data_IF_390473421667
#
_entry.id   IF_390473421667
#
_cell.length_a   1.000
_cell.length_b   1.000
_cell.length_c   1.000
_cell.angle_alpha   90.00
_cell.angle_beta   90.00
_cell.angle_gamma   90.00
#
_symmetry.space_group_name_H-M   'P 1'
#
loop_
_entity.id
_entity.type
_entity.pdbx_description
1 polymer ?
#
# COMPACT_ATOMS: atom_id res chain seq x y z
N UNK A 1 40.79 -33.67 30.04
CA UNK A 1 41.00 -34.72 30.30
C UNK A 1 41.71 -34.67 31.46
N UNK A 2 41.76 -35.42 32.54
CA UNK A 2 40.83 -36.38 32.38
C UNK A 2 39.86 -36.55 33.82
N UNK A 3 38.80 -37.69 33.69
CA UNK A 3 38.16 -38.90 33.83
C UNK A 3 37.70 -38.98 35.05
N UNK A 4 36.49 -39.66 35.11
CA UNK A 4 36.28 -40.86 35.54
C UNK A 4 35.68 -41.29 36.78
N UNK A 5 34.79 -41.87 37.05
CA UNK A 5 33.75 -42.70 36.79
C UNK A 5 32.83 -42.99 37.65
N UNK A 6 31.74 -43.01 37.46
CA UNK A 6 30.66 -44.12 38.26
C UNK A 6 29.39 -44.95 37.09
N UNK A 7 30.51 -45.85 36.86
CA UNK A 7 29.32 -46.91 35.94
C UNK A 7 28.79 -48.00 37.14
N UNK A 8 27.40 -47.92 36.79
CA UNK A 8 27.00 -49.64 37.04
C UNK A 8 25.74 -49.40 36.82
N UNK A 9 24.70 -50.35 35.55
CA UNK A 9 24.53 -51.30 35.32
C UNK A 9 23.21 -51.54 35.58
N UNK A 10 22.27 -51.51 35.17
CA UNK A 10 21.57 -52.79 34.64
C UNK A 10 20.01 -52.54 33.69
N UNK A 11 19.97 -52.80 31.96
CA UNK A 11 19.38 -53.85 31.36
C UNK A 11 19.40 -54.96 31.99
N UNK A 12 18.05 -55.77 31.55
CA UNK A 12 17.93 -56.01 29.98
C UNK A 12 15.99 -56.29 30.06
N UNK A 13 15.90 -56.00 28.53
CA UNK A 13 14.35 -56.34 28.48
C UNK A 13 14.09 -55.73 27.20
N UNK A 14 14.42 -56.62 26.25
CA UNK A 14 13.42 -56.59 24.23
C UNK A 14 11.77 -56.17 24.19
N UNK A 15 11.04 -55.74 24.26
CA UNK A 15 9.67 -56.10 23.58
C UNK A 15 9.77 -55.07 22.39
N UNK A 16 9.86 -55.84 21.31
CA UNK A 16 9.22 -55.05 20.34
C UNK A 16 7.42 -54.87 20.36
N UNK A 17 7.44 -53.46 19.90
CA UNK A 17 5.49 -53.29 20.06
C UNK A 17 5.72 -52.95 18.69
N UNK A 18 5.05 -53.99 18.42
CA UNK A 18 3.81 -53.89 16.87
C UNK A 18 3.06 -52.50 16.84
N UNK A 19 3.53 -51.60 15.89
CA UNK A 19 2.31 -51.14 15.61
C UNK A 19 0.52 -51.10 15.02
N UNK A 20 -0.15 -50.85 15.43
CA UNK A 20 -1.35 -51.28 14.75
C UNK A 20 -1.52 -50.63 13.42
N UNK A 21 -1.55 -51.49 12.67
CA UNK A 21 -2.54 -50.98 11.25
C UNK A 21 -3.59 -50.16 11.13
N UNK A 22 -3.57 -48.85 10.31
CA UNK A 22 -4.46 -48.00 10.18
C UNK A 22 -5.54 -48.81 9.46
N UNK A 23 -6.53 -49.82 9.87
CA UNK A 23 -7.48 -50.33 8.58
C UNK A 23 -8.13 -48.54 8.87
N UNK A 24 -7.89 -48.17 7.43
CA UNK A 24 -9.10 -47.05 6.44
C UNK A 24 -10.28 -47.64 5.98
N UNK A 25 -11.31 -47.40 7.01
CA UNK A 25 -12.53 -47.82 7.24
C UNK A 25 -13.01 -46.61 5.86
N UNK A 26 -13.90 -46.67 4.89
CA UNK A 26 -14.28 -45.76 4.07
C UNK A 26 -15.37 -45.57 5.00
N UNK A 27 -14.97 -44.00 5.29
CA UNK A 27 -16.11 -42.76 6.14
C UNK A 27 -17.18 -42.71 4.62
N UNK A 28 -18.15 -42.83 5.31
CA UNK A 28 -19.90 -43.17 4.57
C UNK A 28 -19.83 -41.63 4.56
N UNK A 29 -19.46 -41.21 3.26
CA UNK A 29 -19.85 -39.73 2.43
C UNK A 29 -21.51 -39.42 3.07
N UNK A 30 -22.16 -38.91 4.21
CA UNK A 30 -23.13 -38.66 4.13
C UNK A 30 -23.92 -37.57 3.49
N UNK A 31 -24.90 -38.22 2.56
CA UNK A 31 -25.68 -37.37 1.84
C UNK A 31 -25.33 -35.83 1.48
N UNK A 32 -24.23 -35.91 0.38
CA UNK A 32 -24.27 -34.41 -0.24
C UNK A 32 -25.54 -33.70 -0.40
N UNK A 33 -25.62 -33.00 0.32
CA UNK A 33 -26.75 -31.45 0.20
C UNK A 33 -26.31 -31.19 -1.26
N UNK A 34 -27.47 -31.00 -2.47
CA UNK A 34 -27.34 -30.28 -3.55
C UNK A 34 -26.34 -29.39 -3.12
N UNK A 35 -24.75 -29.22 -4.64
CA UNK A 35 -24.34 -27.83 -4.50
C UNK A 35 -25.32 -26.64 -4.31
N UNK A 36 -25.08 -25.61 -3.85
CA UNK A 36 -25.51 -24.15 -3.55
C UNK A 36 -24.42 -23.47 -3.63
N UNK A 37 -24.94 -22.14 -4.64
CA UNK A 37 -23.73 -21.13 -4.53
C UNK A 37 -23.95 -20.69 -3.08
N UNK A 38 -22.96 -20.89 -2.31
CA UNK A 38 -22.78 -19.57 -1.02
C UNK A 38 -22.50 -18.55 -1.16
N UNK A 39 -22.58 -17.15 -0.91
CA UNK A 39 -22.77 -15.47 -1.47
C UNK A 39 -22.77 -15.41 0.31
N UNK A 40 -21.33 -14.58 0.10
CA UNK A 40 -20.75 -13.91 1.30
C UNK A 40 -20.80 -12.33 1.37
N UNK A 41 -21.69 -11.97 2.21
CA UNK A 41 -22.05 -10.43 2.12
C UNK A 41 -22.31 -9.58 3.06
N UNK A 42 -22.47 -8.03 3.09
CA UNK A 42 -22.43 -7.54 4.93
C UNK A 42 -23.25 -6.00 4.18
N UNK A 43 -24.18 -5.68 5.25
CA UNK A 43 -25.03 -4.45 4.84
C UNK A 43 -24.21 -3.16 4.37
N UNK A 44 -24.81 -2.49 3.47
CA UNK A 44 -24.05 -1.22 3.33
C UNK A 44 -23.14 -1.69 2.22
N UNK A 45 -22.87 -2.55 1.45
CA UNK A 45 -21.56 -3.14 0.28
C UNK A 45 -22.39 -2.48 -1.05
N UNK A 46 -21.89 -1.74 -1.45
CA UNK A 46 -22.58 -1.25 -2.88
C UNK A 46 -22.10 -2.70 -3.94
N UNK A 47 -21.03 -3.16 -3.77
CA UNK A 47 -20.91 -4.54 -4.79
C UNK A 47 -22.17 -5.64 -4.40
N UNK A 48 -22.41 -6.10 -3.02
CA UNK A 48 -23.20 -6.67 -2.86
C UNK A 48 -24.77 -6.74 -3.09
N UNK A 49 -25.05 -5.62 -3.28
CA UNK A 49 -26.40 -4.95 -3.82
C UNK A 49 -26.51 -5.39 -5.04
N UNK A 50 -25.39 -5.16 -6.60
CA UNK A 50 -25.31 -5.29 -7.32
C UNK A 50 -25.08 -7.23 -7.42
N UNK A 51 -24.69 -7.67 -6.96
CA UNK A 51 -24.56 -9.00 -6.94
C UNK A 51 -26.46 -9.51 -6.13
N UNK A 52 -26.70 -9.53 -5.61
CA UNK A 52 -27.98 -9.74 -5.22
C UNK A 52 -29.04 -8.85 -6.09
N UNK A 53 -28.66 -8.45 -6.84
CA UNK A 53 -29.80 -8.02 -8.34
C UNK A 53 -29.92 -8.75 -9.29
N UNK A 54 -28.06 -9.24 -9.57
CA UNK A 54 -28.21 -9.57 -10.73
C UNK A 54 -28.76 -11.58 -10.67
N UNK A 55 -27.81 -11.81 -9.02
CA UNK A 55 -28.32 -13.37 -8.32
C UNK A 55 -30.15 -13.75 -8.67
N UNK A 56 -30.81 -12.51 -8.18
CA UNK A 56 -31.92 -12.52 -8.49
C UNK A 56 -33.04 -12.79 -9.76
N UNK A 57 -32.16 -12.34 -10.63
CA UNK A 57 -32.43 -12.61 -12.27
C UNK A 57 -31.86 -14.43 -12.27
N UNK A 58 -30.50 -14.60 -11.93
CA UNK A 58 -30.16 -15.26 -12.45
C UNK A 58 -31.23 -16.80 -11.67
N UNK A 59 -31.03 -16.63 -10.26
CA UNK A 59 -32.10 -18.33 -10.34
C UNK A 59 -33.56 -17.62 -10.70
N UNK A 60 -33.89 -16.99 -11.06
CA UNK A 60 -34.96 -17.13 -12.63
C UNK A 60 -34.61 -17.75 -13.77
N UNK A 61 -33.28 -17.84 -14.46
CA UNK A 61 -33.08 -18.18 -15.36
C UNK A 61 -32.99 -19.87 -14.89
N UNK A 62 -32.15 -19.99 -13.92
CA UNK A 62 -31.61 -21.33 -13.37
C UNK A 62 -32.56 -22.01 -11.98
N UNK A 63 -33.68 -22.85 -11.93
CA UNK A 63 -34.00 -22.79 -11.03
C UNK A 63 -34.24 -23.76 -9.96
N UNK A 64 -33.10 -24.96 -10.82
CA UNK A 64 -32.52 -25.48 -9.74
C UNK A 64 -31.33 -25.13 -9.44
N UNK A 65 -30.87 -23.78 -9.25
CA UNK A 65 -30.16 -23.54 -8.85
C UNK A 65 -30.19 -22.76 -7.38
N UNK A 66 -29.52 -23.21 -6.16
CA UNK A 66 -29.85 -23.00 -4.68
C UNK A 66 -28.99 -22.17 -4.22
N UNK A 67 -29.57 -20.84 -4.56
CA UNK A 67 -28.58 -19.68 -3.52
C UNK A 67 -28.61 -19.35 -2.33
N UNK A 68 -27.95 -19.40 -1.51
CA UNK A 68 -27.90 -19.06 -0.13
C UNK A 68 -26.62 -17.73 0.20
N UNK A 69 -27.45 -16.74 0.88
CA UNK A 69 -26.78 -15.33 0.96
C UNK A 69 -25.93 -15.60 2.32
N UNK A 70 -24.93 -15.30 3.17
CA UNK A 70 -24.55 -15.36 4.07
C UNK A 70 -23.75 -14.00 4.44
N UNK A 71 -24.22 -13.68 5.85
CA UNK A 71 -24.13 -11.94 6.31
C UNK A 71 -23.16 -11.73 7.26
N UNK A 72 -22.02 -11.92 6.87
CA UNK A 72 -20.60 -11.63 7.88
C UNK A 72 -20.23 -11.06 8.58
N UNK A 73 -21.46 -9.61 8.98
CA UNK A 73 -21.78 -8.57 9.81
C UNK A 73 -22.46 -9.14 10.56
N UNK A 74 -23.30 -9.90 10.14
CA UNK A 74 -24.54 -10.79 11.63
C UNK A 74 -23.94 -12.02 11.85
N UNK A 75 -23.76 -12.83 11.24
CA UNK A 75 -23.64 -14.15 11.90
C UNK A 75 -21.53 -14.54 11.89
N UNK A 76 -21.19 -14.54 13.03
CA UNK A 76 -20.11 -14.77 13.36
C UNK A 76 -19.07 -16.34 12.53
N UNK A 77 -20.32 -17.12 12.68
CA UNK A 77 -20.34 -18.03 11.78
C UNK A 77 -20.04 -18.28 10.23
N UNK A 78 -20.58 -17.44 9.56
CA UNK A 78 -20.27 -17.23 8.31
C UNK A 78 -19.02 -16.12 8.44
N UNK A 79 -18.76 -15.60 8.97
CA UNK A 79 -17.56 -14.52 9.06
C UNK A 79 -16.36 -15.31 9.46
N UNK A 80 -16.42 -16.37 10.31
CA UNK A 80 -15.28 -17.23 10.09
C UNK A 80 -15.09 -18.23 8.87
N UNK A 81 -16.10 -18.30 8.60
CA UNK A 81 -16.36 -19.59 7.12
C UNK A 81 -15.32 -18.91 5.92
N UNK A 82 -15.70 -17.56 5.71
CA UNK A 82 -15.08 -16.60 4.76
C UNK A 82 -14.02 -16.38 5.37
N UNK A 83 -13.29 -16.35 6.61
CA UNK A 83 -11.78 -16.26 6.66
C UNK A 83 -11.08 -17.72 6.33
N UNK A 84 -11.62 -19.04 6.52
CA UNK A 84 -11.28 -20.08 6.19
C UNK A 84 -11.24 -20.42 4.73
N UNK A 85 -12.23 -20.43 3.91
CA UNK A 85 -12.34 -20.44 2.38
C UNK A 85 -11.64 -19.60 1.96
N UNK A 86 -11.43 -18.00 2.26
CA UNK A 86 -10.71 -17.04 1.62
C UNK A 86 -9.07 -18.27 1.95
N UNK A 87 -8.57 -18.07 2.88
CA UNK A 87 -7.37 -18.70 2.87
C UNK A 87 -7.29 -19.99 2.29
N UNK A 88 -7.75 -20.80 2.20
CA UNK A 88 -7.85 -21.83 1.94
C UNK A 88 -7.73 -22.28 -0.22
N UNK A 89 -8.46 -20.94 -0.36
CA UNK A 89 -8.46 -20.49 -1.57
C UNK A 89 -6.91 -19.46 -2.55
N UNK A 90 -6.24 -18.73 -1.24
CA UNK A 90 -4.93 -18.43 -1.42
C UNK A 90 -6.09 -16.46 -1.90
N UNK A 91 -6.82 -16.39 -1.24
CA UNK A 91 -7.85 -15.18 -1.47
C UNK A 91 -7.97 -14.25 -0.49
N UNK A 92 -6.84 -14.03 0.19
CA UNK A 92 -6.84 -13.50 1.69
C UNK A 92 -6.22 -11.84 1.32
N UNK A 93 -6.94 -10.74 1.56
CA UNK A 93 -8.12 -11.10 2.58
C UNK A 93 -9.33 -10.89 2.26
N UNK A 94 -10.10 -11.48 3.04
CA UNK A 94 -11.65 -11.96 2.51
C UNK A 94 -12.63 -10.92 2.24
N UNK A 95 -13.10 -10.65 1.26
CA UNK A 95 -13.42 -9.46 1.05
C UNK A 95 -15.27 -10.25 0.58
N UNK A 96 -15.94 -8.79 0.45
CA UNK A 96 -17.69 -9.31 -0.13
C UNK A 96 -17.93 -8.17 -0.95
N UNK A 97 -18.64 -8.65 -2.16
CA UNK A 97 -19.34 -10.62 -2.41
C UNK A 97 -18.41 -11.31 -2.43
N UNK A 98 -18.17 -12.44 -1.79
CA UNK A 98 -17.52 -13.92 -1.88
C UNK A 98 -18.58 -15.11 -2.83
N UNK A 99 -17.92 -15.50 -3.59
CA UNK A 99 -18.83 -16.24 -4.17
C UNK A 99 -18.53 -17.78 -4.05
N UNK A 100 -19.10 -18.91 -3.49
CA UNK A 100 -18.70 -20.68 -3.19
C UNK A 100 -19.17 -21.53 -3.53
N UNK A 101 -18.86 -22.17 -5.31
CA UNK A 101 -19.75 -22.91 -5.39
C UNK A 101 -18.80 -24.42 -5.33
N UNK A 102 -19.25 -25.55 -5.26
CA UNK A 102 -18.59 -27.17 -5.22
C UNK A 102 -17.04 -26.68 -5.30
N UNK A 103 -16.33 -26.32 -4.29
CA UNK A 103 -15.27 -25.60 -3.58
C UNK A 103 -14.03 -24.77 -4.34
N UNK A 104 -14.92 -24.31 -5.11
CA UNK A 104 -14.41 -23.23 -6.04
C UNK A 104 -14.89 -21.35 -5.32
N UNK A 105 -13.95 -21.08 -5.73
CA UNK A 105 -14.09 -19.31 -5.13
C UNK A 105 -13.66 -18.34 -5.95
N UNK A 106 -14.76 -17.11 -6.29
CA UNK A 106 -14.23 -15.78 -6.76
C UNK A 106 -15.05 -14.93 -5.57
N UNK A 107 -13.89 -13.68 -5.78
CA UNK A 107 -14.48 -12.98 -5.20
C UNK A 107 -14.35 -11.47 -6.07
N UNK A 108 -15.81 -10.53 -5.52
CA UNK A 108 -15.93 -9.35 -5.81
C UNK A 108 -16.98 -9.03 -6.64
N UNK A 109 -17.44 -8.20 -6.81
CA UNK A 109 -18.74 -8.39 -8.39
C UNK A 109 -18.93 -6.87 -8.53
N UNK A 110 -18.55 -6.46 -9.80
CA UNK A 110 -18.74 -5.02 -10.33
C UNK A 110 -20.23 -4.93 -10.89
N UNK A 111 -20.17 -5.66 -11.76
CA UNK A 111 -21.63 -5.50 -12.66
C UNK A 111 -22.36 -7.19 -13.41
N UNK A 112 -23.34 -6.74 -14.01
CA UNK A 112 -23.68 -8.08 -14.93
C UNK A 112 -22.84 -8.87 -16.08
N UNK A 113 -22.14 -7.71 -16.82
CA UNK A 113 -21.75 -7.68 -17.94
C UNK A 113 -20.13 -8.08 -17.78
N UNK A 114 -19.74 -7.57 -16.52
CA UNK A 114 -18.26 -7.31 -16.53
C UNK A 114 -18.00 -8.94 -15.35
N UNK A 115 -18.73 -9.07 -14.38
CA UNK A 115 -18.52 -10.06 -13.39
C UNK A 115 -19.05 -11.03 -13.58
N UNK A 116 -20.72 -10.93 -14.53
CA UNK A 116 -21.96 -12.36 -14.52
C UNK A 116 -21.21 -13.32 -15.43
N UNK A 117 -20.53 -13.22 -16.11
CA UNK A 117 -20.04 -14.52 -17.20
C UNK A 117 -19.21 -15.14 -15.91
N UNK A 118 -18.50 -14.73 -14.98
CA UNK A 118 -17.21 -15.25 -13.98
C UNK A 118 -18.37 -16.16 -13.25
N UNK A 119 -19.28 -15.63 -12.77
CA UNK A 119 -20.07 -15.90 -11.61
C UNK A 119 -20.54 -17.15 -12.50
N UNK A 120 -21.11 -17.13 -13.67
CA UNK A 120 -21.32 -18.01 -14.55
C UNK A 120 -20.84 -19.16 -14.84
N UNK A 121 -19.31 -19.19 -15.09
CA UNK A 121 -18.21 -20.06 -15.24
C UNK A 121 -18.29 -20.89 -14.14
N UNK A 122 -18.22 -19.95 -12.74
CA UNK A 122 -17.90 -21.01 -11.22
C UNK A 122 -19.28 -21.97 -11.58
N UNK A 123 -20.38 -21.00 -11.71
CA UNK A 123 -21.23 -22.38 -11.44
C UNK A 123 -21.21 -23.84 -12.18
N UNK A 124 -20.85 -23.12 -13.67
CA UNK A 124 -20.88 -24.50 -14.68
C UNK A 124 -19.45 -25.17 -14.49
N UNK A 125 -18.61 -25.18 -13.46
CA UNK A 125 -17.52 -26.36 -13.62
C UNK A 125 -16.42 -25.68 -14.31
N UNK A 126 -16.36 -24.40 -15.22
CA UNK A 126 -15.44 -23.86 -15.98
C UNK A 126 -14.26 -23.63 -15.00
N UNK A 127 -13.11 -24.14 -15.62
CA UNK A 127 -11.79 -23.33 -15.26
C UNK A 127 -12.16 -21.95 -15.60
N UNK A 128 -11.61 -21.42 -14.89
CA UNK A 128 -11.61 -19.92 -15.03
C UNK A 128 -10.98 -19.48 -15.98
N UNK A 129 -11.36 -18.79 -17.07
CA UNK A 129 -10.21 -17.96 -18.05
C UNK A 129 -8.93 -17.40 -17.23
N UNK A 130 -8.13 -18.33 -17.23
CA UNK A 130 -6.29 -18.28 -16.73
C UNK A 130 -6.12 -17.05 -17.34
N UNK A 131 -6.26 -15.58 -17.14
CA UNK A 131 -6.01 -14.45 -18.09
C UNK A 131 -4.49 -14.68 -17.96
N UNK A 132 -3.77 -15.59 -18.45
CA UNK A 132 -2.14 -15.86 -18.49
C UNK A 132 -1.93 -15.40 -19.96
N UNK A 133 -0.90 -13.94 -19.96
CA UNK A 133 -0.22 -13.69 -21.34
C UNK A 133 1.01 -14.61 -21.27
N UNK A 134 1.37 -15.40 -22.02
CA UNK A 134 2.64 -15.90 -22.16
C UNK A 134 3.30 -14.88 -22.89
N UNK A 135 4.37 -14.13 -22.35
CA UNK A 135 5.58 -13.45 -23.05
C UNK A 135 6.72 -13.89 -22.76
N UNK A 136 7.69 -13.56 -23.76
CA UNK A 136 8.58 -14.58 -24.49
C UNK A 136 10.12 -14.46 -23.25
N UNK A 137 9.76 -13.27 -22.60
CA UNK A 137 10.80 -12.51 -22.02
C UNK A 137 10.54 -12.65 -20.03
N UNK A 138 9.58 -12.55 -19.67
CA UNK A 138 8.85 -12.71 -18.03
C UNK A 138 8.20 -14.14 -18.01
N UNK A 139 7.56 -15.20 -18.54
CA UNK A 139 6.73 -16.29 -18.39
C UNK A 139 5.49 -15.76 -18.60
N UNK A 140 4.74 -16.62 -17.97
CA UNK A 140 3.22 -16.77 -17.42
C UNK A 140 3.17 -15.20 -16.66
N UNK A 141 2.57 -14.24 -17.29
CA UNK A 141 1.91 -13.14 -16.55
C UNK A 141 0.58 -13.34 -16.53
N UNK A 142 0.11 -13.15 -15.71
CA UNK A 142 -1.50 -13.17 -15.00
C UNK A 142 -1.67 -11.56 -14.99
N UNK A 143 -3.20 -11.15 -15.31
CA UNK A 143 -3.40 -10.14 -14.02
C UNK A 143 -3.50 -9.63 -13.22
N UNK A 144 -3.53 -11.16 -12.00
CA UNK A 144 -3.03 -11.42 -10.65
C UNK A 144 -1.84 -11.02 -9.96
N UNK A 145 -0.98 -11.29 -11.16
CA UNK A 145 0.87 -11.16 -10.90
C UNK A 145 1.41 -9.32 -11.14
N UNK A 146 0.48 -8.99 -12.10
CA UNK A 146 0.55 -7.50 -12.63
C UNK A 146 0.18 -6.63 -11.44
N UNK A 147 -1.16 -7.18 -10.62
CA UNK A 147 -2.68 -6.29 -10.44
C UNK A 147 -1.33 -6.34 -8.89
N UNK A 148 -0.52 -6.38 -8.21
CA UNK A 148 0.39 -5.75 -7.17
C UNK A 148 1.61 -5.10 -7.24
N UNK A 149 2.22 -5.31 -8.21
CA UNK A 149 3.49 -4.36 -8.88
C UNK A 149 3.07 -3.47 -9.32
N UNK A 150 2.06 -3.10 -10.31
CA UNK A 150 1.40 -2.12 -11.16
C UNK A 150 0.99 -1.35 -9.69
N UNK A 151 0.06 -1.38 -8.97
CA UNK A 151 -0.73 -1.45 -7.80
C UNK A 151 0.60 -0.27 -6.89
N UNK A 152 1.57 -0.77 -6.64
CA UNK A 152 2.71 -0.51 -5.70
C UNK A 152 3.32 0.74 -6.63
N UNK A 153 3.77 0.24 -7.95
CA UNK A 153 3.83 1.48 -8.22
C UNK A 153 2.99 2.85 -8.99
N UNK A 154 1.99 2.91 -8.67
CA UNK A 154 0.79 3.78 -9.24
C UNK A 154 1.04 4.33 -7.72
N UNK A 155 0.43 3.35 -6.49
CA UNK A 155 0.22 4.05 -5.31
C UNK A 155 2.10 4.96 -4.54
N UNK A 156 2.93 4.59 -5.22
CA UNK A 156 4.11 4.89 -4.88
C UNK A 156 3.92 6.29 -5.50
N UNK A 157 4.15 6.42 -7.40
CA UNK A 157 3.80 7.84 -7.65
C UNK A 157 2.70 8.72 -7.37
N UNK A 158 1.82 8.44 -6.70
CA UNK A 158 1.04 8.90 -6.29
C UNK A 158 1.28 9.95 -5.31
N UNK A 159 2.43 8.80 -4.05
CA UNK A 159 2.90 9.93 -2.99
C UNK A 159 4.52 9.95 -3.06
N UNK A 160 4.71 9.67 -4.41
CA UNK A 160 5.90 11.03 -4.96
C UNK A 160 5.32 12.34 -5.35
N UNK A 161 4.53 12.44 -5.80
CA UNK A 161 3.83 13.82 -6.32
C UNK A 161 3.48 14.34 -4.85
N UNK A 162 4.07 14.78 -4.02
CA UNK A 162 4.16 14.96 -2.69
C UNK A 162 4.12 16.49 -2.55
N UNK A 163 3.44 17.88 -2.69
CA UNK A 163 4.01 19.12 -2.47
C UNK A 163 4.52 19.54 -1.46
N UNK A 164 5.14 18.72 -0.50
CA UNK A 164 6.04 19.35 0.62
C UNK A 164 7.10 18.75 0.25
N UNK A 165 7.63 17.86 -0.23
CA UNK A 165 8.74 17.39 -0.97
C UNK A 165 9.20 18.60 -2.15
N UNK A 166 8.10 18.44 -3.15
CA UNK A 166 8.09 18.92 -4.65
C UNK A 166 8.68 20.79 -4.28
N UNK A 167 8.09 21.77 -3.11
CA UNK A 167 8.30 22.68 -2.81
C UNK A 167 10.21 22.99 -2.96
N UNK A 168 10.51 22.43 -1.82
CA UNK A 168 11.85 22.22 -1.03
C UNK A 168 12.71 21.81 -2.25
N UNK A 169 12.34 20.89 -3.28
CA UNK A 169 13.33 20.15 -4.18
C UNK A 169 13.55 21.41 -5.28
N UNK A 170 12.18 21.97 -5.76
CA UNK A 170 12.41 23.17 -6.54
C UNK A 170 12.68 24.57 -5.97
N UNK A 171 12.99 24.84 -4.61
CA UNK A 171 13.47 25.80 -4.08
C UNK A 171 14.91 25.47 -3.97
N UNK A 172 16.02 24.00 -3.78
CA UNK A 172 17.36 24.04 -3.99
C UNK A 172 17.44 24.02 -5.34
N UNK A 173 16.75 23.59 -6.50
CA UNK A 173 17.23 23.55 -7.99
C UNK A 173 16.97 24.98 -8.23
N UNK A 174 16.49 26.52 -7.90
CA UNK A 174 16.41 27.33 -8.26
C UNK A 174 17.45 28.14 -7.57
N UNK A 175 18.11 27.34 -6.55
CA UNK A 175 19.33 28.17 -6.37
C UNK A 175 20.54 27.24 -7.01
N UNK A 176 20.28 26.12 -7.31
CA UNK A 176 21.59 25.29 -7.85
C UNK A 176 21.78 25.81 -9.89
N UNK A 177 20.65 26.39 -10.65
CA UNK A 177 20.56 27.00 -11.67
C UNK A 177 21.34 27.94 -11.84
N UNK A 178 21.39 29.20 -10.58
CA UNK A 178 22.45 29.71 -11.04
C UNK A 178 23.99 29.66 -10.75
N UNK A 179 24.37 28.36 -10.36
CA UNK A 179 25.93 28.29 -10.48
C UNK A 179 26.20 27.56 -11.75
N UNK A 180 25.25 27.53 -12.67
CA UNK A 180 25.53 26.93 -13.95
C UNK A 180 26.59 25.91 -14.20
N UNK A 181 26.86 25.09 -12.97
CA UNK A 181 27.02 23.64 -13.27
C UNK A 181 26.41 22.55 -13.19
N UNK A 182 26.31 21.85 -14.11
CA UNK A 182 25.09 20.95 -14.72
C UNK A 182 25.82 19.43 -14.00
N UNK A 183 27.33 19.12 -13.61
CA UNK A 183 27.53 18.17 -12.63
C UNK A 183 27.48 18.68 -11.50
N UNK A 184 27.95 19.75 -11.15
CA UNK A 184 27.46 20.21 -9.51
C UNK A 184 25.88 19.90 -9.22
N UNK A 185 25.14 20.57 -9.88
CA UNK A 185 23.73 20.13 -9.87
C UNK A 185 23.10 18.84 -9.88
N UNK A 186 23.24 18.21 -11.15
CA UNK A 186 23.11 16.61 -10.78
C UNK A 186 23.63 16.28 -9.41
N UNK A 187 25.01 15.75 -9.08
CA UNK A 187 25.02 15.46 -7.71
C UNK A 187 24.52 16.10 -6.34
N UNK A 188 23.91 17.08 -6.37
CA UNK A 188 23.48 18.15 -5.17
C UNK A 188 21.95 17.28 -5.12
N UNK A 189 21.21 17.56 -5.72
CA UNK A 189 20.26 17.41 -6.38
C UNK A 189 19.52 15.87 -6.68
N UNK A 190 20.49 15.37 -6.98
CA UNK A 190 20.50 13.52 -7.01
C UNK A 190 20.40 13.03 -5.59
N UNK A 191 21.56 13.62 -4.70
CA UNK A 191 21.73 13.16 -3.52
C UNK A 191 20.73 13.18 -2.60
N UNK A 192 19.95 14.45 -2.97
CA UNK A 192 18.50 14.54 -2.31
C UNK A 192 17.93 14.08 -2.17
N UNK A 193 17.69 13.19 -3.34
CA UNK A 193 16.38 12.50 -4.28
C UNK A 193 17.02 10.74 -3.60
N UNK A 194 17.87 10.58 -3.74
CA UNK A 194 18.70 9.14 -2.99
C UNK A 194 18.49 9.05 -1.60
N UNK A 195 18.88 9.87 -1.02
CA UNK A 195 18.98 9.94 0.25
C UNK A 195 17.20 10.33 0.75
N UNK A 196 16.44 11.02 0.07
CA UNK A 196 15.09 11.08 0.40
C UNK A 196 14.33 9.38 0.27
N UNK A 197 14.69 9.00 -0.91
CA UNK A 197 14.32 7.52 -0.87
C UNK A 197 14.97 6.65 -0.40
N UNK A 198 16.04 6.59 0.04
CA UNK A 198 16.20 5.79 1.12
C UNK A 198 15.85 6.15 2.80
N UNK A 199 15.58 7.25 3.25
CA UNK A 199 14.93 7.45 4.50
C UNK A 199 13.66 6.90 4.39
N UNK A 200 12.70 7.25 3.03
CA UNK A 200 11.65 6.89 3.14
C UNK A 200 11.72 5.33 2.88
N UNK A 201 12.58 4.49 2.35
CA UNK A 201 12.22 3.05 2.05
C UNK A 201 12.44 2.40 4.24
N UNK A 202 13.47 2.98 4.35
CA UNK A 202 13.76 2.63 5.83
C UNK A 202 12.79 3.44 6.59
N UNK A 203 11.79 4.19 6.50
CA UNK A 203 10.68 4.62 7.64
C UNK A 203 9.70 3.40 7.01
N UNK A 204 9.36 3.38 6.05
CA UNK A 204 7.97 2.09 5.36
C UNK A 204 8.58 0.65 5.91
N UNK A 205 9.87 0.48 6.19
CA UNK A 205 10.24 -0.73 6.23
C UNK A 205 10.03 -1.16 7.85
N UNK A 206 10.84 0.09 8.86
CA UNK A 206 10.18 -0.25 10.35
C UNK A 206 8.63 0.06 10.24
N UNK A 207 8.01 0.69 9.28
CA UNK A 207 6.56 0.92 9.67
C UNK A 207 5.89 -0.69 9.84
N UNK A 208 6.49 -1.24 8.96
CA UNK A 208 5.80 -2.58 8.09
C UNK A 208 5.78 -3.11 9.40
N UNK A 209 7.12 -3.82 10.04
CA UNK A 209 7.47 -4.60 10.82
C UNK A 209 6.46 -4.19 12.62
N UNK A 210 6.37 -3.01 12.74
CA UNK A 210 5.60 -2.52 13.58
C UNK A 210 4.27 -2.46 13.36
N UNK A 211 3.76 -2.62 12.01
CA UNK A 211 1.97 -2.87 12.11
C UNK A 211 2.45 -4.82 11.97
N UNK A 212 2.74 -5.44 11.20
CA UNK A 212 3.24 -6.92 11.66
C UNK A 212 3.14 -7.37 13.15
N UNK A 213 3.83 -6.80 14.29
CA UNK A 213 3.63 -6.85 15.26
C UNK A 213 2.54 -6.86 16.44
N UNK A 214 1.91 -5.45 16.06
CA UNK A 214 0.94 -4.34 16.75
C UNK A 214 -0.61 -4.85 16.08
N UNK A 215 -0.66 -4.67 14.92
CA UNK A 215 -2.18 -3.96 13.79
C UNK A 215 -2.00 -2.86 13.90
N UNK A 216 -2.66 -2.25 12.62
CA UNK A 216 -2.68 -1.20 13.10
C UNK A 216 -4.66 -1.06 13.63
N UNK A 217 -4.19 -0.14 15.13
CA UNK A 217 -5.51 -0.09 15.60
C UNK A 217 -5.94 1.33 15.36
N UNK A 218 -7.04 1.47 16.16
CA UNK A 218 -7.95 2.65 15.55
C UNK A 218 -7.44 4.02 16.21
N UNK A 219 -6.67 3.76 17.24
CA UNK A 219 -5.77 5.03 17.51
C UNK A 219 -5.03 5.60 16.79
N UNK A 220 -3.91 4.66 16.38
CA UNK A 220 -3.41 5.06 15.30
C UNK A 220 -4.06 5.88 13.52
N UNK A 221 -5.35 5.18 13.46
CA UNK A 221 -5.95 5.45 12.07
C UNK A 221 -5.96 6.59 12.81
N UNK A 222 -6.84 7.16 13.67
CA UNK A 222 -7.56 8.73 14.05
C UNK A 222 -6.62 9.62 13.88
N UNK A 223 -5.65 9.10 15.20
CA UNK A 223 -4.78 10.22 14.61
C UNK A 223 -3.81 10.80 13.84
N UNK A 224 -3.59 9.76 12.66
CA UNK A 224 -2.93 10.16 11.24
C UNK A 224 -3.96 11.14 10.72
N UNK A 225 -5.55 10.42 10.87
CA UNK A 225 -6.56 11.05 10.49
C UNK A 225 -6.91 12.59 10.59
N UNK A 226 -6.93 13.01 12.02
CA UNK A 226 -6.79 13.86 12.56
C UNK A 226 -5.51 15.01 12.18
N UNK A 227 -4.13 14.57 12.17
CA UNK A 227 -3.01 15.17 11.67
C UNK A 227 -3.27 15.63 10.34
N UNK A 228 -3.66 14.69 9.25
CA UNK A 228 -3.92 15.08 7.86
C UNK A 228 -5.03 16.00 7.75
N UNK A 229 -6.35 15.70 8.41
CA UNK A 229 -7.07 16.98 8.52
C UNK A 229 -6.63 18.53 8.94
N UNK A 230 -6.12 18.24 10.31
CA UNK A 230 -5.33 19.71 10.71
C UNK A 230 -3.84 20.21 9.34
N UNK A 231 -3.43 19.66 9.20
CA UNK A 231 -2.14 19.99 7.88
C UNK A 231 -3.36 20.23 6.62
N UNK A 232 -4.08 19.78 6.22
CA UNK A 232 -4.66 19.75 4.98
C UNK A 232 -5.80 21.40 5.24
N UNK A 233 -6.50 21.33 6.04
CA UNK A 233 -7.14 22.50 6.42
C UNK A 233 -6.35 23.77 6.25
N UNK A 234 -4.94 23.68 6.92
CA UNK A 234 -3.85 25.05 7.28
C UNK A 234 -3.71 25.10 5.63
N UNK A 235 -3.05 24.04 5.03
CA UNK A 235 -2.89 24.54 3.50
C UNK A 235 -3.87 25.03 2.28
N UNK A 236 -5.58 24.74 2.47
CA UNK A 236 -6.35 25.29 2.05
C UNK A 236 -6.77 26.80 2.88
N UNK A 237 -6.61 26.88 3.66
CA UNK A 237 -6.78 28.38 3.80
C UNK A 237 -5.57 29.13 3.71
N UNK A 238 -4.15 28.78 3.72
CA UNK A 238 -3.07 29.66 3.04
C UNK A 238 -3.48 30.15 1.57
N UNK A 239 -4.14 29.32 0.68
CA UNK A 239 -4.54 29.02 -0.93
C UNK A 239 -5.69 30.62 -0.38
N UNK A 240 -6.56 31.06 0.27
CA UNK A 240 -7.84 31.38 0.09
C UNK A 240 -7.37 32.93 1.14
N UNK A 241 -6.84 32.50 2.05
CA UNK A 241 -6.40 34.09 3.40
C UNK A 241 -4.82 33.72 3.50
N UNK A 242 -3.92 34.08 2.44
CA UNK A 242 -2.52 33.86 2.65
C UNK A 242 -1.73 34.82 3.59
N UNK A 243 -0.94 34.80 4.15
CA UNK A 243 -0.46 35.19 5.36
C UNK A 243 -1.15 35.70 6.39
N UNK A 244 -2.24 35.06 6.86
CA UNK A 244 -3.37 35.59 7.74
C UNK A 244 -3.24 34.20 8.78
N UNK A 245 -3.04 34.59 10.02
CA UNK A 245 -3.23 33.65 11.10
C UNK A 245 -1.86 32.49 11.33
N UNK A 246 -2.01 31.07 11.58
CA UNK A 246 -1.23 29.97 11.53
C UNK A 246 -1.16 29.45 9.88
N UNK A 247 0.14 30.09 9.62
CA UNK A 247 0.86 29.35 8.25
C UNK A 247 1.74 28.52 8.08
N UNK A 248 1.53 27.24 7.61
CA UNK A 248 2.71 26.27 7.32
C UNK A 248 4.08 26.81 6.27
N UNK A 249 4.01 27.71 5.78
CA UNK A 249 4.81 29.06 5.41
C UNK A 249 5.76 29.44 5.86
N UNK A 250 6.79 29.60 5.92
CA UNK A 250 8.02 30.58 6.38
C UNK A 250 7.67 31.65 6.69
N UNK A 251 7.79 31.85 7.67
CA UNK A 251 7.24 33.29 8.23
C UNK A 251 8.60 35.04 7.82
N UNK A 252 7.73 35.47 7.17
CA UNK A 252 8.77 36.52 6.36
C UNK A 252 9.95 36.94 7.39
N UNK A 253 9.93 37.46 8.58
CA UNK A 253 11.01 37.33 9.51
C UNK A 253 11.80 36.32 9.75
N UNK A 254 11.88 35.27 9.51
CA UNK A 254 12.91 34.20 9.41
C UNK A 254 13.19 33.91 8.41
N UNK A 255 12.88 34.26 6.95
CA UNK A 255 13.57 34.30 5.73
C UNK A 255 15.12 34.84 5.12
N UNK A 256 15.54 35.66 5.82
CA UNK A 256 16.91 36.53 5.71
C UNK A 256 17.65 35.49 6.35
N UNK A 257 17.45 34.91 6.94
CA UNK A 257 18.48 34.43 8.34
C UNK A 257 18.40 32.85 7.60
N UNK A 258 17.62 32.14 7.00
CA UNK A 258 17.36 30.97 6.67
C UNK A 258 17.73 30.94 5.30
N UNK A 259 18.00 31.88 4.43
CA UNK A 259 18.48 32.38 2.97
C UNK A 259 20.09 32.48 2.83
N UNK A 260 20.38 33.09 4.22
CA UNK A 260 21.93 33.26 4.60
C UNK A 260 22.94 32.32 5.20
N UNK A 261 21.97 31.56 5.77
CA UNK A 261 22.56 29.83 6.45
C UNK A 261 22.70 29.16 5.06
N UNK A 262 21.38 29.05 4.17
CA UNK A 262 21.15 28.25 3.46
C UNK A 262 22.54 28.67 2.32
N UNK A 263 22.90 29.96 2.00
CA UNK A 263 23.57 30.38 0.85
C UNK A 263 25.06 30.06 1.68
N UNK A 264 25.19 29.99 2.80
CA UNK A 264 26.57 29.48 3.72
C UNK A 264 27.33 28.48 3.64
N UNK A 265 25.96 27.41 3.30
CA UNK A 265 26.14 25.79 3.41
C UNK A 265 26.47 25.51 1.54
N UNK A 266 25.93 26.52 1.17
CA UNK A 266 26.02 26.04 -0.55
C UNK A 266 27.13 27.02 -1.38
N UNK A 267 27.82 27.86 -0.23
CA UNK A 267 28.86 28.95 -1.41
C UNK A 267 29.82 27.85 -0.32
N UNK A 268 29.68 26.75 0.10
CA UNK A 268 31.08 25.99 0.91
C UNK A 268 31.50 25.77 -0.32
N UNK A 269 33.01 25.93 -0.83
CA UNK A 269 33.14 25.31 -1.74
C UNK A 269 33.49 23.97 -2.06
N UNK A 270 33.92 23.33 -0.91
CA UNK A 270 34.17 21.88 -0.94
C UNK A 270 32.52 21.15 -1.33
N UNK A 271 32.86 20.69 -2.53
CA UNK A 271 31.54 19.58 -3.05
C UNK A 271 31.18 18.67 -1.97
N UNK A 272 31.89 17.80 -1.31
CA UNK A 272 31.45 17.18 -0.08
C UNK A 272 31.02 17.93 1.20
N UNK A 273 30.48 19.09 1.43
CA UNK A 273 30.13 19.64 2.76
C UNK A 273 28.69 20.06 1.81
N UNK A 274 28.63 20.15 0.62
CA UNK A 274 26.62 20.31 0.00
C UNK A 274 26.31 19.04 -0.01
N UNK A 275 26.96 18.02 -0.32
CA UNK A 275 26.51 16.84 -0.27
C UNK A 275 26.02 16.52 1.35
N UNK A 276 26.49 16.53 2.33
CA UNK A 276 26.64 16.10 3.18
C UNK A 276 24.90 17.24 3.93
N UNK A 277 25.14 18.71 3.68
CA UNK A 277 24.37 19.33 3.50
C UNK A 277 22.86 19.15 2.77
N UNK A 278 23.12 18.85 1.90
CA UNK A 278 21.84 18.36 1.44
C UNK A 278 20.86 17.12 1.68
N UNK A 279 21.76 15.94 2.05
CA UNK A 279 21.20 14.59 2.76
C UNK A 279 21.05 15.68 4.05
N UNK A 280 21.52 15.86 5.30
CA UNK A 280 20.98 16.53 6.09
C UNK A 280 19.35 16.79 6.51
N UNK A 281 19.27 18.05 4.78
CA UNK A 281 18.08 18.13 4.27
C UNK A 281 16.73 17.77 4.22
N UNK A 282 17.39 16.50 3.40
CA UNK A 282 16.66 15.43 2.63
C UNK A 282 15.87 14.50 3.96
N UNK A 283 16.90 14.14 4.95
CA UNK A 283 16.46 13.51 6.20
C UNK A 283 15.11 14.26 7.05
N UNK A 284 15.46 15.57 6.88
CA UNK A 284 14.53 16.66 7.62
C UNK A 284 13.23 16.70 7.33
N UNK A 285 13.14 17.21 6.07
CA UNK A 285 12.04 17.04 4.89
C UNK A 285 11.02 16.19 4.96
N UNK A 286 11.85 14.96 4.68
CA UNK A 286 11.31 13.51 4.78
C UNK A 286 10.88 13.27 6.13
N UNK A 287 10.88 13.98 7.30
CA UNK A 287 10.16 13.27 8.28
C UNK A 287 8.57 14.55 8.43
N UNK A 288 8.30 15.54 7.18
CA UNK A 288 7.76 16.72 7.35
C UNK A 288 6.90 15.49 5.87
N UNK A 289 7.43 15.32 5.12
CA UNK A 289 6.60 14.56 4.20
C UNK A 289 5.98 13.55 4.11
N UNK A 290 6.52 12.91 5.09
CA UNK A 290 5.88 11.74 6.11
C UNK A 290 4.58 11.56 6.88
N UNK A 291 4.50 13.12 7.48
CA UNK A 291 3.24 13.57 8.21
C UNK A 291 2.16 14.05 7.07
N UNK A 292 2.58 14.57 6.27
CA UNK A 292 2.04 15.36 4.56
C UNK A 292 1.15 13.49 3.91
N UNK A 293 1.63 12.59 3.68
CA UNK A 293 1.11 11.63 2.81
C UNK A 293 1.28 9.90 3.83
N UNK A 294 1.52 9.80 4.96
CA UNK A 294 1.47 8.72 5.71
C UNK A 294 0.22 7.89 5.58
N UNK A 295 -0.91 8.35 4.91
CA UNK A 295 -1.92 7.66 4.76
C UNK A 295 -1.87 6.35 3.49
N UNK A 296 -0.92 7.17 2.37
CA UNK A 296 -0.99 6.47 1.30
C UNK A 296 0.44 4.75 2.25
N UNK A 297 1.42 5.18 2.36
CA UNK A 297 2.29 4.10 2.84
C UNK A 297 1.34 2.92 3.87
N UNK A 298 0.93 3.60 4.96
CA UNK A 298 0.15 2.68 5.63
C UNK A 298 -0.58 1.94 5.40
N UNK A 299 -1.56 2.25 4.58
CA UNK A 299 -2.66 1.53 3.57
C UNK A 299 -2.32 0.59 2.75
N UNK A 300 -0.83 0.87 1.68
CA UNK A 300 -0.03 0.03 1.11
C UNK A 300 0.71 -0.91 1.75
N UNK A 301 1.12 -0.72 3.03
CA UNK A 301 1.96 -1.89 4.23
C UNK A 301 0.91 -2.60 4.50
N UNK A 302 -0.66 -2.15 5.11
CA UNK A 302 -1.61 -2.64 5.43
C UNK A 302 -1.77 -3.98 4.38
N UNK A 303 -2.09 -3.41 3.02
CA UNK A 303 -2.29 -4.63 1.87
C UNK A 303 -1.79 -5.60 1.34
N UNK A 304 -0.20 -4.89 1.41
CA UNK A 304 1.12 -5.81 1.45
C UNK A 304 1.45 -6.90 2.40
N UNK A 305 1.25 -6.45 3.90
CA UNK A 305 1.08 -7.53 4.82
C UNK A 305 -0.11 -8.44 5.01
N UNK A 306 -0.91 -8.51 4.26
CA UNK A 306 -2.27 -9.24 3.76
C UNK A 306 -1.81 -10.20 2.27
N UNK A 307 -0.69 -9.68 1.60
CA UNK A 307 -0.46 -10.93 0.73
C UNK A 307 0.51 -12.10 1.48
N UNK A 308 -0.06 -13.14 1.26
CA UNK A 308 1.19 -14.45 1.56
C UNK A 308 2.69 -14.47 0.68
N UNK A 309 3.45 -13.17 0.64
CA UNK A 309 4.71 -13.18 -0.17
C UNK A 309 5.74 -13.30 0.99
N UNK A 310 7.19 -13.72 0.79
CA UNK A 310 8.36 -14.02 1.42
C UNK A 310 8.06 -12.51 2.22
N UNK A 311 8.56 -12.54 2.90
CA UNK A 311 9.76 -11.62 3.99
C UNK A 311 10.40 -10.97 3.04
N UNK A 312 11.24 -11.52 2.16
CA UNK A 312 12.17 -11.17 0.81
C UNK A 312 11.61 -9.85 0.16
N UNK A 313 10.01 -10.68 -0.34
CA UNK A 313 9.14 -10.16 -1.49
C UNK A 313 8.73 -9.00 -0.86
N UNK A 314 8.47 -8.95 0.54
CA UNK A 314 7.88 -7.43 1.12
C UNK A 314 9.08 -6.48 0.84
N UNK A 315 9.68 -6.94 1.22
CA UNK A 315 10.98 -5.81 1.45
C UNK A 315 11.37 -5.04 -0.09
N UNK A 316 11.15 -6.18 -1.61
CA UNK A 316 11.24 -5.77 -3.05
C UNK A 316 10.14 -4.96 -2.92
N UNK A 317 9.24 -5.32 -2.59
CA UNK A 317 7.50 -4.46 -2.88
C UNK A 317 7.82 -3.18 -2.12
N UNK A 318 8.45 -2.87 -1.29
CA UNK A 318 8.92 -1.56 -0.39
C UNK A 318 9.83 -0.78 -1.20
N UNK A 319 10.66 -1.33 -1.90
CA UNK A 319 12.01 -0.99 -3.10
C UNK A 319 11.40 -0.43 -4.21
N UNK A 320 9.78 -1.02 -4.72
CA UNK A 320 9.23 -1.22 -5.90
C UNK A 320 8.21 0.36 -6.06
N UNK A 321 8.09 0.63 -4.37
CA UNK A 321 7.16 1.37 -4.01
C UNK A 321 8.07 3.21 -4.05
N UNK A 322 9.54 2.37 -3.70
CA UNK A 322 10.31 4.41 -3.85
C UNK A 322 10.54 3.92 -4.85
N UNK A 323 10.84 3.30 -5.75
CA UNK A 323 10.87 3.86 -7.64
C UNK A 323 10.13 4.44 -7.87
N UNK A 324 8.24 4.39 -7.81
CA UNK A 324 7.72 4.96 -8.00
C UNK A 324 7.96 6.33 -7.47
N UNK A 325 8.06 6.36 -6.20
CA UNK A 325 8.05 7.51 -5.52
C UNK A 325 9.37 8.80 -5.86
N UNK A 326 10.47 8.25 -6.05
CA UNK A 326 11.24 9.02 -6.62
C UNK A 326 11.41 9.14 -7.62
N UNK A 327 10.45 8.76 -8.43
CA UNK A 327 10.35 9.41 -10.05
C UNK A 327 9.73 10.28 -10.85
N UNK A 328 9.03 11.15 -9.91
CA UNK A 328 8.61 12.60 -10.55
C UNK A 328 9.77 13.54 -9.97
N UNK A 329 10.32 13.05 -8.53
CA UNK A 329 11.39 14.08 -8.16
C UNK A 329 12.73 14.08 -9.11
N UNK A 330 13.08 12.44 -9.87
CA UNK A 330 13.93 12.43 -10.34
C UNK A 330 13.67 12.99 -11.72
N UNK A 331 12.31 13.42 -12.20
CA UNK A 331 11.93 13.79 -13.48
C UNK A 331 12.48 15.43 -13.11
N UNK A 332 12.08 16.04 -12.29
CA UNK A 332 12.20 17.32 -11.99
C UNK A 332 13.55 17.76 -12.03
N UNK A 333 14.43 16.81 -11.26
CA UNK A 333 15.94 16.82 -11.43
C UNK A 333 16.65 17.02 -12.69
N UNK A 334 15.86 15.89 -13.99
CA UNK A 334 16.35 15.71 -14.95
C UNK A 334 15.89 16.75 -15.78
N UNK A 335 14.94 17.39 -15.71
CA UNK A 335 14.15 18.19 -16.44
C UNK A 335 15.03 19.75 -16.14
N UNK A 336 15.67 19.87 -15.38
CA UNK A 336 16.12 21.19 -14.48
C UNK A 336 17.36 21.09 -15.26
N UNK A 337 18.11 20.18 -14.61
CA UNK A 337 19.79 19.74 -15.22
C UNK A 337 19.60 19.99 -16.82
N UNK A 338 18.49 19.39 -17.60
CA UNK A 338 18.90 19.35 -18.69
C UNK A 338 18.84 20.55 -19.66
N UNK A 339 17.33 21.12 -19.01
CA UNK A 339 16.72 22.22 -19.68
C UNK A 339 17.53 23.98 -18.88
N UNK A 340 18.75 23.61 -17.80
CA UNK A 340 19.00 24.70 -17.47
C UNK A 340 17.75 25.70 -16.66
N UNK A 341 16.69 25.50 -16.39
CA UNK A 341 15.46 26.31 -17.24
C UNK A 341 15.33 27.44 -15.67
N UNK A 342 15.68 28.53 -16.28
CA UNK A 342 15.11 29.44 -15.31
C UNK A 342 13.79 30.29 -15.03
N UNK A 343 12.76 29.11 -15.37
CA UNK A 343 11.66 29.62 -14.55
C UNK A 343 11.39 29.44 -13.38
N UNK A 344 10.85 29.97 -12.78
CA UNK A 344 10.72 30.11 -11.11
C UNK A 344 9.27 29.68 -11.14
N UNK A 345 8.82 29.14 -10.21
CA UNK A 345 7.58 29.01 -10.06
C UNK A 345 7.10 30.26 -9.28
N UNK A 346 5.86 30.27 -9.70
CA UNK A 346 5.15 31.70 -9.65
C UNK A 346 4.64 31.04 -8.31
N UNK A 347 4.35 32.38 -7.66
CA UNK A 347 3.55 32.24 -6.55
C UNK A 347 1.89 32.15 -6.64
N UNK A 348 1.58 32.24 -7.91
CA UNK A 348 -0.06 31.33 -8.36
C UNK A 348 0.23 29.72 -8.07
N UNK A 349 1.36 29.84 -8.68
CA UNK A 349 1.58 28.11 -8.99
C UNK A 349 1.70 27.68 -7.51
N UNK A 350 2.38 28.03 -6.96
CA UNK A 350 2.57 27.78 -5.41
C UNK A 350 1.07 27.76 -4.73
N UNK A 351 0.48 28.44 -4.77
CA UNK A 351 -0.79 28.69 -4.10
C UNK A 351 -1.88 27.19 -4.54
N UNK A 352 -1.44 27.17 -5.91
CA UNK A 352 -2.81 25.77 -6.04
C UNK A 352 -2.11 24.79 -5.94
N UNK A 353 -0.63 24.42 -6.15
CA UNK A 353 -0.19 23.15 -5.62
C UNK A 353 -0.74 23.03 -3.96
N UNK A 354 -0.55 24.01 -2.96
CA UNK A 354 -0.89 24.28 -1.85
C UNK A 354 -2.72 23.71 -1.74
N UNK A 355 -3.07 24.24 -2.65
CA UNK A 355 -5.01 23.87 -2.61
C UNK A 355 -5.24 22.38 -2.90
N UNK A 356 -3.82 22.04 -3.78
CA UNK A 356 -4.16 20.47 -4.30
C UNK A 356 -4.11 19.51 -3.28
N UNK A 357 -2.73 20.32 -2.20
CA UNK A 357 -2.22 19.56 -1.68
C UNK A 357 -3.42 19.45 -0.37
N UNK A 358 -3.84 20.20 -0.17
CA UNK A 358 -4.41 20.05 1.19
C UNK A 358 -6.06 19.83 0.81
N UNK A 359 -6.65 19.70 -0.29
CA UNK A 359 -7.87 18.96 -0.60
C UNK A 359 -7.20 17.88 -0.91
N UNK A 360 -6.22 16.97 -1.35
CA UNK A 360 -5.71 15.48 -1.15
C UNK A 360 -5.73 15.17 0.16
N UNK A 361 -5.22 15.88 1.27
CA UNK A 361 -5.01 15.67 2.87
C UNK A 361 -5.84 15.78 3.30
N UNK A 362 -6.90 16.73 3.11
CA UNK A 362 -8.36 16.44 3.89
C UNK A 362 -9.06 15.34 2.87
N UNK A 363 -9.14 15.10 1.81
CA UNK A 363 -9.93 13.59 1.32
C UNK A 363 -9.73 12.62 2.08
N UNK A 364 -7.96 12.30 2.25
CA UNK A 364 -7.47 11.27 2.62
C UNK A 364 -7.93 11.04 3.71
N UNK A 365 -7.63 12.07 4.51
CA UNK A 365 -8.07 12.11 6.46
C UNK A 365 -9.37 12.22 6.37
N UNK A 366 -10.30 12.19 5.80
CA UNK A 366 -11.98 12.07 5.93
C UNK A 366 -12.39 10.57 5.44
N UNK A 367 -11.73 9.97 4.54
CA UNK A 367 -11.96 8.86 4.12
C UNK A 367 -11.56 7.72 5.16
N UNK A 368 -10.10 8.13 5.91
CA UNK A 368 -10.02 7.55 6.89
C UNK A 368 -10.70 7.62 8.49
N UNK A 369 -11.25 8.85 8.64
CA UNK A 369 -12.08 8.71 9.48
C UNK A 369 -13.52 8.09 9.14
N UNK A 370 -13.90 8.79 7.92
CA UNK A 370 -15.41 8.22 8.18
C UNK A 370 -15.87 6.87 7.50
N UNK A 371 -15.09 6.43 6.45
CA UNK A 371 -15.62 5.25 5.83
C UNK A 371 -14.06 4.79 5.23
N UNK A 372 -13.47 3.84 6.63
CA UNK A 372 -12.18 3.79 6.26
C UNK A 372 -12.03 2.12 5.20
N UNK A 373 -14.00 1.92 5.22
CA UNK A 373 -14.01 0.56 4.53
C UNK A 373 -13.61 1.05 2.64
N UNK A 374 -13.65 1.99 2.45
CA UNK A 374 -12.99 2.39 0.82
C UNK A 374 -11.57 2.42 0.59
N UNK A 375 -10.68 2.32 1.90
CA UNK A 375 -9.65 2.25 1.64
C UNK A 375 -8.92 0.85 1.58
N UNK A 376 -9.95 0.36 1.62
CA UNK A 376 -9.60 -1.69 1.54
C UNK A 376 -10.56 -2.27 0.25
#
# INVERSE_FOLDING_TARGET
>A
MPWLALALLLLPGAALAEAPGSDLAPVARGTAAAPALEVFVREGCPHCAQAELYLADLGRELPSLRIVYRHVDRDAAARDDLIRVSRAAGAWPPGVPTFVFDGRLMVGFDDAAGSGPAVRALIAGAAAPDEQVETALFGTLSASRLGLPLFTLAVGLLDGFNPCAMWVLLFLLSLLVRLNDRRRMALVAGTFVLVSGAVYYAFMAAWLNVFRAVGMSDLVRISLAAVALLIGAVNVKDFFAWGSGVSLSIPQSAKPGLYARMRAVMQAEALPASLAAVAVLAVLVNFIELLCTAGLPAIYTAVLTQQAVSPAAHYAYLGLYIVGYIADDTLMVATAVIALGSRKLTERAGRLLKLISGALMLMLGAVMLLRPQWLM
#
